data_IF_815131385979
#
_entry.id   IF_815131385979
#
_cell.length_a   1.000
_cell.length_b   1.000
_cell.length_c   1.000
_cell.angle_alpha   90.00
_cell.angle_beta   90.00
_cell.angle_gamma   90.00
#
_symmetry.space_group_name_H-M   'P 1'
#
loop_
_entity.id
_entity.type
_entity.pdbx_description
1 polymer ?
#
# COMPACT_ATOMS: atom_id res chain seq x y z
N UNK A 1 -0.60 -30.52 29.90
CA UNK A 1 0.57 -29.95 28.66
C UNK A 1 1.93 -30.60 29.03
N UNK A 2 2.30 -31.19 29.67
CA UNK A 2 3.10 -32.57 29.43
C UNK A 2 3.12 -33.43 29.16
N UNK A 3 2.09 -33.92 28.75
CA UNK A 3 1.73 -35.14 27.72
C UNK A 3 2.04 -34.36 26.06
N UNK A 4 2.35 -33.59 25.32
CA UNK A 4 2.76 -32.96 24.42
C UNK A 4 3.82 -31.97 23.89
N UNK A 5 4.39 -31.38 25.53
CA UNK A 5 5.86 -31.41 25.44
C UNK A 5 6.89 -31.93 26.12
N UNK A 6 7.79 -32.33 24.98
CA UNK A 6 9.15 -33.17 26.50
C UNK A 6 9.72 -31.92 26.72
N UNK A 7 10.44 -32.47 27.88
CA UNK A 7 11.47 -31.43 28.64
C UNK A 7 12.69 -30.87 27.52
N UNK A 8 13.03 -31.95 26.49
CA UNK A 8 13.98 -31.42 25.41
C UNK A 8 13.30 -30.08 24.78
N UNK A 9 11.91 -30.26 24.12
CA UNK A 9 11.57 -28.95 23.83
C UNK A 9 11.01 -27.64 25.06
N UNK A 10 10.79 -27.67 25.98
CA UNK A 10 10.55 -26.79 26.82
C UNK A 10 11.98 -26.00 27.04
N UNK A 11 12.92 -26.88 27.20
CA UNK A 11 14.58 -26.21 27.54
C UNK A 11 14.96 -25.64 25.98
N UNK A 12 15.08 -26.10 25.01
CA UNK A 12 14.88 -25.33 23.48
C UNK A 12 14.14 -23.93 23.25
N UNK A 13 13.00 -24.46 23.83
CA UNK A 13 11.97 -22.83 23.76
C UNK A 13 12.36 -22.10 24.83
N UNK A 14 12.66 -21.96 26.19
CA UNK A 14 13.12 -21.35 27.15
C UNK A 14 14.35 -20.63 26.20
N UNK A 15 15.53 -21.44 25.31
CA UNK A 15 17.12 -20.58 25.36
C UNK A 15 16.52 -19.73 23.68
N UNK A 16 15.04 -20.02 23.35
CA UNK A 16 14.98 -19.14 22.15
C UNK A 16 14.35 -17.98 22.77
N UNK A 17 13.27 -18.22 23.90
CA UNK A 17 12.86 -16.91 24.22
C UNK A 17 14.22 -15.88 25.45
N UNK A 18 14.92 -16.64 25.79
CA UNK A 18 16.09 -15.50 26.20
C UNK A 18 16.46 -15.40 25.57
N UNK A 19 16.97 -15.52 24.00
CA UNK A 19 17.99 -15.06 23.04
C UNK A 19 16.72 -13.56 22.74
N UNK A 20 15.78 -13.80 22.22
CA UNK A 20 14.90 -12.71 22.06
C UNK A 20 14.71 -10.97 23.45
N UNK A 21 15.24 -11.62 24.27
CA UNK A 21 14.88 -10.69 25.19
C UNK A 21 16.00 -9.45 25.26
N UNK A 22 14.88 -8.01 25.38
CA UNK A 22 15.82 -7.21 24.74
C UNK A 22 15.48 -6.00 26.06
N UNK A 23 16.72 -5.60 26.58
CA UNK A 23 17.49 -4.22 27.08
C UNK A 23 16.42 -3.04 26.89
N UNK A 24 16.90 -2.83 24.96
CA UNK A 24 16.77 -1.82 24.25
C UNK A 24 15.37 -1.85 23.60
N UNK A 25 14.97 -0.44 23.79
CA UNK A 25 14.18 -0.21 22.73
C UNK A 25 14.07 -0.63 21.49
N UNK A 26 12.80 -0.64 20.47
CA UNK A 26 12.76 -1.52 19.05
C UNK A 26 13.25 0.00 18.21
N UNK A 27 14.58 0.05 17.25
CA UNK A 27 14.83 0.98 17.04
C UNK A 27 14.14 1.51 15.78
N UNK A 28 13.73 2.61 15.94
CA UNK A 28 13.42 3.86 14.38
C UNK A 28 13.85 3.64 12.93
N UNK A 29 15.77 2.97 13.09
CA UNK A 29 15.91 2.89 11.81
C UNK A 29 16.41 1.46 11.39
N UNK A 30 16.28 1.15 10.52
CA UNK A 30 17.06 -0.16 9.96
C UNK A 30 18.38 -0.02 9.47
N UNK A 31 19.18 0.93 9.06
CA UNK A 31 20.90 1.19 8.90
C UNK A 31 21.29 2.03 9.60
N UNK A 32 22.44 1.96 9.09
CA UNK A 32 23.36 2.98 10.14
C UNK A 32 23.66 3.83 9.37
N UNK A 33 23.23 5.06 9.63
CA UNK A 33 22.84 5.97 8.57
C UNK A 33 24.29 7.08 8.62
N UNK A 34 25.16 7.54 7.81
CA UNK A 34 26.19 8.22 7.77
C UNK A 34 25.44 9.67 7.90
N UNK A 35 26.05 10.46 8.93
CA UNK A 35 25.38 11.79 9.36
C UNK A 35 24.26 12.01 10.09
N UNK A 36 23.66 10.68 10.87
CA UNK A 36 22.71 10.30 11.63
C UNK A 36 22.01 11.46 12.14
N UNK A 37 22.84 12.52 12.68
CA UNK A 37 22.35 13.51 13.26
C UNK A 37 21.90 14.92 12.59
N UNK A 38 22.23 14.88 11.26
CA UNK A 38 21.52 15.32 10.05
C UNK A 38 20.70 15.11 9.07
N UNK A 39 20.23 13.67 9.01
CA UNK A 39 19.07 13.30 8.40
C UNK A 39 17.94 13.73 8.94
N UNK A 40 16.80 14.65 7.94
CA UNK A 40 15.62 15.24 7.96
C UNK A 40 14.42 14.38 8.60
N UNK A 41 14.50 13.26 8.15
CA UNK A 41 13.55 12.33 9.16
C UNK A 41 13.69 12.01 9.98
N UNK A 42 14.77 11.24 10.82
CA UNK A 42 15.33 11.15 11.96
C UNK A 42 15.55 12.09 12.88
N UNK A 43 16.08 13.29 12.67
CA UNK A 43 15.76 14.46 13.37
C UNK A 43 14.35 14.94 13.75
N UNK A 44 13.17 14.67 12.24
CA UNK A 44 11.98 15.09 12.77
C UNK A 44 11.55 13.91 13.97
N UNK A 45 11.96 12.64 13.32
CA UNK A 45 11.36 11.71 14.55
C UNK A 45 11.66 11.48 15.98
N UNK A 46 12.79 12.06 15.99
CA UNK A 46 13.46 12.16 17.74
C UNK A 46 12.63 13.96 18.24
N UNK A 47 12.83 14.85 17.13
CA UNK A 47 11.92 16.26 17.85
C UNK A 47 10.51 15.75 18.40
N UNK A 48 9.93 14.75 17.68
CA UNK A 48 7.86 14.41 17.66
C UNK A 48 8.07 13.08 19.17
N UNK A 49 8.99 12.86 19.60
CA UNK A 49 9.34 12.08 20.57
C UNK A 49 8.66 10.60 19.90
N UNK A 50 9.20 10.00 18.74
CA UNK A 50 8.26 9.04 18.69
C UNK A 50 9.74 7.31 18.44
N UNK A 51 9.84 7.23 19.97
CA UNK A 51 10.83 6.24 19.99
C UNK A 51 10.37 4.34 19.75
N UNK A 52 9.41 4.49 19.91
CA UNK A 52 8.63 3.20 19.74
C UNK A 52 8.69 2.32 20.96
N UNK A 53 8.14 3.55 22.05
CA UNK A 53 7.62 2.70 23.47
C UNK A 53 6.56 1.94 23.55
N UNK A 54 6.66 0.75 24.38
CA UNK A 54 5.54 -0.40 24.13
C UNK A 54 4.13 0.80 24.54
N UNK A 55 3.82 1.82 25.10
CA UNK A 55 2.71 2.58 25.06
C UNK A 55 2.27 3.17 23.20
N UNK A 56 2.94 3.40 23.36
CA UNK A 56 3.06 3.90 21.55
C UNK A 56 1.81 3.36 20.61
N UNK A 57 0.86 3.86 20.31
CA UNK A 57 -0.16 2.93 19.54
C UNK A 57 0.67 2.98 17.78
N UNK A 58 1.32 4.19 17.39
CA UNK A 58 1.59 4.10 16.34
C UNK A 58 3.45 4.00 16.26
N UNK A 59 3.86 2.93 15.41
CA UNK A 59 5.52 2.38 15.74
C UNK A 59 5.56 3.13 14.29
N UNK A 60 7.04 3.68 14.18
CA UNK A 60 7.83 3.94 12.79
C UNK A 60 9.10 3.12 12.59
N UNK A 61 8.85 2.38 11.60
CA UNK A 61 10.27 2.14 10.73
C UNK A 61 10.56 2.64 9.84
N UNK A 62 11.97 3.10 9.95
CA UNK A 62 12.55 4.23 9.22
C UNK A 62 13.82 3.29 7.71
N UNK A 63 13.39 2.87 6.44
CA UNK A 63 14.21 1.96 6.04
C UNK A 63 14.63 2.95 4.69
N UNK A 64 16.12 3.36 5.02
CA UNK A 64 16.87 4.51 3.91
C UNK A 64 17.21 3.37 2.37
N UNK A 65 16.35 2.72 2.10
CA UNK A 65 17.58 1.77 1.37
C UNK A 65 15.70 1.35 0.13
N UNK A 66 16.23 0.86 -1.11
CA UNK A 66 14.82 0.54 -1.97
C UNK A 66 14.72 -1.19 -1.38
N UNK A 67 13.44 -1.46 -1.15
CA UNK A 67 13.05 -2.61 -1.41
C UNK A 67 13.96 -3.54 -2.32
N UNK A 68 14.02 -5.08 -1.57
CA UNK A 68 14.27 -5.98 -2.86
C UNK A 68 14.69 -7.34 -2.31
N UNK A 69 13.92 -8.43 -2.69
CA UNK A 69 13.83 -9.56 -2.46
C UNK A 69 15.28 -10.22 -1.47
N UNK A 70 15.88 -9.97 -2.11
CA UNK A 70 17.90 -10.21 -1.63
C UNK A 70 17.95 -9.15 -0.09
N UNK A 71 17.00 -8.52 0.06
CA UNK A 71 17.21 -7.97 1.52
C UNK A 71 16.99 -8.65 3.02
N UNK A 72 18.14 -9.06 3.25
CA UNK A 72 18.00 -10.06 4.63
C UNK A 72 16.61 -9.87 5.52
N UNK A 73 16.46 -8.53 5.78
CA UNK A 73 15.35 -7.99 6.47
C UNK A 73 14.06 -8.06 6.02
N UNK A 74 13.60 -8.27 5.30
CA UNK A 74 11.95 -7.68 4.78
C UNK A 74 11.48 -9.28 3.62
N UNK A 75 13.32 -9.68 3.05
CA UNK A 75 12.78 -10.29 1.94
C UNK A 75 11.88 -10.36 1.08
N UNK A 76 11.31 -9.27 0.14
CA UNK A 76 10.30 -8.44 -0.36
C UNK A 76 10.22 -7.65 -1.57
N UNK A 77 10.15 -8.15 -2.16
CA UNK A 77 10.16 -6.81 -3.26
C UNK A 77 9.30 -5.65 -3.82
N UNK A 78 9.41 -4.72 -3.78
CA UNK A 78 8.49 -2.91 -3.41
C UNK A 78 7.32 -3.83 -3.73
N UNK A 79 6.48 -4.53 -4.59
CA UNK A 79 5.57 -4.28 -4.97
C UNK A 79 4.74 -5.25 -4.26
N UNK A 80 5.77 -6.47 -3.85
CA UNK A 80 4.76 -7.35 -2.81
C UNK A 80 4.57 -6.51 -1.62
N UNK A 81 5.52 -6.04 -0.97
CA UNK A 81 5.31 -5.21 0.05
C UNK A 81 4.22 -3.78 0.22
N UNK A 82 4.11 -3.46 -0.95
CA UNK A 82 3.25 -2.60 -1.50
C UNK A 82 1.57 -3.20 -0.87
N UNK A 83 1.52 -4.34 -1.78
CA UNK A 83 0.26 -5.45 -1.42
C UNK A 83 0.19 -5.74 -0.19
N UNK A 84 0.87 -5.75 0.67
CA UNK A 84 1.05 -6.50 2.09
C UNK A 84 0.40 -5.26 3.07
N UNK A 85 0.91 -3.69 2.22
CA UNK A 85 0.24 -2.84 3.34
C UNK A 85 -1.02 -2.46 3.20
N UNK A 86 -1.24 -1.72 4.03
CA UNK A 86 -2.64 -1.63 4.46
C UNK A 86 -3.28 -0.11 3.49
N UNK A 87 -2.47 0.97 3.45
CA UNK A 87 -2.72 2.41 2.86
C UNK A 87 -1.11 2.86 2.88
N UNK A 88 -1.17 3.59 1.56
CA UNK A 88 -0.11 4.15 1.36
C UNK A 88 -0.40 5.15 1.44
N UNK A 89 0.80 6.52 1.89
CA UNK A 89 0.33 7.93 2.41
C UNK A 89 1.44 8.90 1.61
N UNK A 90 0.93 9.47 0.88
CA UNK A 90 1.48 10.54 -0.19
C UNK A 90 1.32 11.87 -0.07
N UNK A 91 1.62 12.71 1.03
CA UNK A 91 1.38 14.12 1.42
C UNK A 91 2.12 14.58 0.63
N UNK A 92 2.68 14.75 -0.78
CA UNK A 92 3.63 15.74 -1.76
C UNK A 92 2.98 17.16 -1.33
N UNK A 93 4.42 17.37 -1.99
CA UNK A 93 4.02 19.19 -1.63
C UNK A 93 4.03 19.55 -3.57
N UNK A 94 5.33 18.50 -4.31
CA UNK A 94 5.20 18.79 -5.53
C UNK A 94 5.36 17.48 -6.03
N UNK A 95 4.41 17.03 -6.74
CA UNK A 95 4.16 16.02 -7.99
C UNK A 95 3.64 16.15 -8.84
N UNK A 96 4.18 16.52 -10.37
CA UNK A 96 3.63 16.76 -11.54
C UNK A 96 2.77 15.33 -12.02
N UNK A 97 3.05 14.59 -11.31
CA UNK A 97 1.77 13.41 -12.05
C UNK A 97 1.37 12.57 -10.52
N UNK A 98 2.31 11.26 -10.41
CA UNK A 98 2.05 10.68 -8.87
C UNK A 98 1.82 9.05 -9.19
N UNK A 99 3.09 8.39 -9.70
CA UNK A 99 3.14 7.46 -9.87
C UNK A 99 3.15 6.80 -9.00
N UNK A 100 3.48 6.60 -7.68
CA UNK A 100 3.71 6.06 -6.25
C UNK A 100 1.82 6.41 -5.91
N UNK A 101 0.63 7.07 -5.56
CA UNK A 101 -0.70 6.55 -5.61
C UNK A 101 -1.17 5.73 -6.64
N UNK A 102 -0.68 6.13 -8.02
CA UNK A 102 -1.04 5.23 -8.86
C UNK A 102 -0.80 3.76 -9.26
N UNK A 103 0.30 3.53 -8.73
CA UNK A 103 0.46 1.98 -8.09
C UNK A 103 0.12 1.27 -7.36
N UNK A 104 -0.42 2.13 -6.08
CA UNK A 104 -1.18 1.34 -5.03
C UNK A 104 -2.49 1.52 -5.44
N UNK A 105 -3.29 2.12 -6.45
CA UNK A 105 -4.50 2.06 -6.98
C UNK A 105 -4.59 0.51 -7.92
N UNK A 106 -3.39 0.65 -8.49
CA UNK A 106 -3.34 -0.57 -9.38
C UNK A 106 -3.16 -1.97 -8.80
N UNK A 107 -2.40 -2.03 -7.64
CA UNK A 107 -2.30 -2.82 -6.86
C UNK A 107 -3.66 -2.86 -5.43
N UNK A 108 -4.81 -2.39 -6.04
CA UNK A 108 -5.82 -2.84 -4.95
C UNK A 108 -5.46 -2.32 -3.43
N UNK A 109 -4.71 -1.24 -3.28
CA UNK A 109 -4.11 -0.75 -1.88
C UNK A 109 -4.57 0.97 -2.24
N UNK A 110 -5.81 1.55 -0.95
CA UNK A 110 -6.47 2.91 -0.98
C UNK A 110 -4.93 3.64 -0.60
N UNK A 111 -4.83 5.03 -1.12
CA UNK A 111 -3.98 6.33 -1.03
C UNK A 111 -4.48 7.30 -0.13
N UNK A 112 -3.82 7.82 0.25
CA UNK A 112 -3.81 9.49 0.83
C UNK A 112 -2.54 10.44 -0.63
N UNK A 113 -3.13 11.04 -1.18
CA UNK A 113 -2.81 11.94 -2.01
C UNK A 113 -3.17 13.63 -1.47
N UNK A 114 -1.98 14.98 -2.21
CA UNK A 114 -3.14 15.76 -1.98
C UNK A 114 -3.51 16.11 -3.35
N UNK A 115 -4.18 17.60 -3.44
CA UNK A 115 -4.96 18.26 -4.22
C UNK A 115 -3.51 18.87 -5.33
N UNK A 116 -2.19 19.00 -5.14
CA UNK A 116 -1.36 19.33 -5.37
C UNK A 116 -0.34 18.45 -6.31
N UNK A 117 -0.87 17.22 -6.24
CA UNK A 117 -0.54 15.86 -6.80
C UNK A 117 -1.03 15.93 -8.61
N UNK A 118 -0.70 15.70 -9.72
CA UNK A 118 -1.38 15.54 -11.03
C UNK A 118 -2.31 14.66 -10.74
N UNK A 119 -2.30 13.32 -10.16
CA UNK A 119 -2.84 12.30 -10.04
C UNK A 119 -4.66 12.42 -9.58
N UNK A 120 -4.41 13.48 -8.69
CA UNK A 120 -6.12 13.90 -7.75
C UNK A 120 -6.45 14.63 -9.32
N UNK A 121 -6.60 15.62 -9.79
CA UNK A 121 -6.57 15.91 -11.18
C UNK A 121 -7.10 14.98 -11.96
N UNK A 122 -6.56 13.88 -12.67
CA UNK A 122 -7.11 12.65 -13.34
C UNK A 122 -8.50 12.53 -12.37
N UNK A 123 -8.26 11.76 -11.24
CA UNK A 123 -9.23 10.42 -10.34
C UNK A 123 -10.45 11.77 -10.07
N UNK A 124 -10.24 13.09 -9.78
CA UNK A 124 -11.31 13.95 -9.18
C UNK A 124 -12.16 14.47 -10.79
N UNK A 125 -11.94 14.18 -11.63
CA UNK A 125 -12.33 14.25 -12.97
C UNK A 125 -13.23 12.83 -13.30
N UNK A 126 -12.71 11.99 -13.25
CA UNK A 126 -13.38 10.68 -13.08
C UNK A 126 -14.30 10.21 -12.39
N UNK A 127 -14.18 10.67 -10.79
CA UNK A 127 -14.88 9.67 -9.98
C UNK A 127 -15.56 11.04 -9.07
N UNK A 128 -16.94 10.68 -8.60
CA UNK A 128 -17.49 11.73 -7.95
C UNK A 128 -17.40 11.92 -6.18
N UNK A 129 -16.94 10.40 -5.56
CA UNK A 129 -16.79 10.48 -4.44
C UNK A 129 -15.19 9.19 -4.63
N UNK A 130 -14.27 10.15 -4.20
CA UNK A 130 -13.22 9.49 -4.26
C UNK A 130 -12.61 8.33 -2.59
N UNK A 131 -13.49 9.02 -1.86
CA UNK A 131 -12.89 8.57 -0.47
C UNK A 131 -13.38 6.78 -0.86
N UNK A 132 -14.89 6.56 -0.72
CA UNK A 132 -15.78 5.63 -1.04
C UNK A 132 -14.73 4.58 -1.72
N UNK A 133 -13.70 4.72 -2.67
CA UNK A 133 -13.16 3.83 -3.68
C UNK A 133 -12.03 4.00 -3.09
N UNK A 134 -11.38 4.68 -1.72
CA UNK A 134 -9.75 4.40 -1.59
C UNK A 134 -9.06 5.56 -1.71
N UNK A 135 -9.24 6.82 -2.16
CA UNK A 135 -8.39 7.46 -2.78
C UNK A 135 -8.88 8.96 -2.06
N UNK A 136 -8.32 9.11 -0.69
CA UNK A 136 -7.93 10.12 0.00
C UNK A 136 -7.15 11.32 -0.38
N UNK A 137 -7.90 12.16 -0.53
CA UNK A 137 -7.12 13.94 -1.06
C UNK A 137 -7.54 14.50 0.44
N UNK A 138 -6.19 15.33 0.48
CA UNK A 138 -5.59 16.32 1.32
C UNK A 138 -5.47 17.22 1.05
N UNK A 139 -6.12 18.44 1.26
CA UNK A 139 -5.99 19.89 0.81
C UNK A 139 -4.75 20.49 1.18
N UNK A 140 -3.96 20.95 0.46
CA UNK A 140 -2.87 21.28 0.73
C UNK A 140 -2.59 22.83 -0.09
N UNK A 141 -3.74 23.39 -1.04
CA UNK A 141 -3.45 24.48 -2.21
C UNK A 141 -4.42 25.56 -1.08
N UNK A 142 -5.10 25.27 -0.22
CA UNK A 142 -6.06 26.30 -0.03
C UNK A 142 -6.45 26.25 1.83
N UNK A 143 -5.41 25.43 2.03
CA UNK A 143 -5.63 25.17 3.65
C UNK A 143 -3.93 25.58 4.02
N UNK A 144 -4.47 25.80 6.00
CA UNK A 144 -3.04 25.99 6.24
C UNK A 144 -2.26 24.80 6.59
N UNK A 145 -1.00 24.78 6.76
CA UNK A 145 -0.14 23.78 7.31
C UNK A 145 -0.76 22.71 8.48
N UNK A 146 -1.06 23.41 9.51
CA UNK A 146 -1.83 22.85 10.73
C UNK A 146 -3.59 22.45 10.29
N UNK A 147 -3.88 22.76 9.61
CA UNK A 147 -5.40 22.34 9.27
C UNK A 147 -5.02 20.78 8.09
N UNK A 148 -3.87 21.12 7.36
CA UNK A 148 -3.58 19.78 6.25
C UNK A 148 -3.00 18.79 7.43
N UNK A 149 -2.47 18.74 8.65
CA UNK A 149 -1.81 17.97 9.37
C UNK A 149 -2.81 17.28 10.16
N UNK A 150 -4.07 18.31 10.65
CA UNK A 150 -4.88 17.74 11.24
C UNK A 150 -6.48 16.97 10.31
N UNK A 151 -6.27 17.58 9.13
CA UNK A 151 -7.03 16.59 8.09
C UNK A 151 -6.28 14.96 7.67
N UNK A 152 -4.80 15.30 7.35
CA UNK A 152 -4.20 14.07 7.43
C UNK A 152 -4.51 13.05 8.28
N UNK A 153 -4.31 13.44 9.79
CA UNK A 153 -4.20 12.77 10.74
C UNK A 153 -5.85 12.22 10.93
N UNK A 154 -6.88 12.76 10.60
CA UNK A 154 -8.39 12.44 10.62
C UNK A 154 -8.97 11.44 9.67
N UNK A 155 -8.00 11.15 8.78
CA UNK A 155 -8.51 10.20 7.21
C UNK A 155 -7.68 9.12 7.77
N UNK A 156 -6.38 9.02 8.37
CA UNK A 156 -5.87 7.69 8.88
C UNK A 156 -6.25 7.51 10.06
N UNK A 157 -6.78 8.34 10.70
CA UNK A 157 -7.81 7.73 12.11
C UNK A 157 -8.83 6.98 12.02
N UNK A 158 -9.71 7.64 10.91
CA UNK A 158 -10.99 7.15 10.25
C UNK A 158 -10.74 5.38 9.69
N UNK A 159 -9.76 5.62 8.96
CA UNK A 159 -9.20 4.18 8.34
C UNK A 159 -8.31 3.35 9.10
N UNK A 160 -7.71 3.66 10.34
CA UNK A 160 -7.65 2.71 11.43
C UNK A 160 -9.36 2.30 12.11
N UNK A 161 -10.07 3.20 12.21
CA UNK A 161 -11.43 2.66 12.26
C UNK A 161 -12.11 1.68 11.84
N UNK A 162 -12.04 1.10 10.64
CA UNK A 162 -12.03 0.43 9.67
C UNK A 162 -12.28 -0.99 10.39
N UNK A 163 -13.73 -1.32 10.10
CA UNK A 163 -13.34 -3.33 10.38
C UNK A 163 -12.82 -3.92 9.27
N UNK A 164 -12.28 -4.93 9.44
CA UNK A 164 -11.62 -5.70 8.54
C UNK A 164 -12.41 -5.90 7.05
N UNK A 165 -13.75 -6.30 7.57
CA UNK A 165 -14.54 -6.56 5.92
C UNK A 165 -14.38 -5.35 5.27
N UNK A 166 -15.07 -3.64 5.84
CA UNK A 166 -14.73 -2.98 5.11
C UNK A 166 -13.67 -2.32 4.67
N UNK A 167 -12.31 -2.53 5.19
CA UNK A 167 -10.88 -2.80 4.77
C UNK A 167 -10.89 -3.45 3.44
N UNK A 168 -11.50 -4.63 3.67
CA UNK A 168 -11.76 -5.30 1.98
C UNK A 168 -11.93 -5.01 0.85
N UNK A 169 -13.53 -4.55 1.16
CA UNK A 169 -14.37 -4.04 0.22
C UNK A 169 -13.36 -2.58 -0.08
N UNK A 170 -12.98 -1.61 0.58
CA UNK A 170 -12.27 -0.94 -0.04
C UNK A 170 -11.28 -1.26 -1.35
N UNK A 171 -10.56 -1.81 -0.66
CA UNK A 171 -9.26 -2.75 -1.33
C UNK A 171 -10.31 -3.02 -2.65
N UNK A 172 -10.96 -3.71 -2.94
CA UNK A 172 -11.46 -4.12 -4.27
C UNK A 172 -12.56 -2.97 -5.03
N UNK A 173 -12.86 -1.85 -4.38
CA UNK A 173 -13.00 -0.91 -4.84
C UNK A 173 -11.92 -0.01 -5.84
N UNK A 174 -10.79 -0.08 -4.78
CA UNK A 174 -9.70 0.76 -5.28
C UNK A 174 -9.17 0.14 -6.59
N UNK A 175 -9.10 -1.47 -6.48
CA UNK A 175 -8.34 -1.77 -7.73
C UNK A 175 -9.44 -1.68 -9.13
N UNK A 176 -10.20 -1.82 -8.70
CA UNK A 176 -11.48 -1.52 -9.97
C UNK A 176 -11.46 -0.10 -10.36
N UNK A 177 -10.53 0.89 -9.86
CA UNK A 177 -10.10 1.94 -10.99
C UNK A 177 -8.42 1.51 -11.36
N UNK A 178 -8.07 0.24 -11.73
CA UNK A 178 -6.97 -0.01 -12.13
C UNK A 178 -7.24 0.30 -13.81
N UNK A 179 -8.27 -0.44 -14.29
CA UNK A 179 -8.93 0.00 -15.64
C UNK A 179 -8.65 1.74 -16.05
N UNK A 180 -9.27 2.73 -15.75
CA UNK A 180 -8.75 3.61 -15.32
C UNK A 180 -7.34 4.04 -15.89
N UNK A 181 -6.51 3.58 -15.36
CA UNK A 181 -4.82 3.85 -14.95
C UNK A 181 -4.17 3.17 -16.37
N UNK A 182 -4.82 1.80 -17.26
CA UNK A 182 -4.14 1.36 -17.96
C UNK A 182 -4.05 2.80 -19.45
N UNK A 183 -2.65 2.18 -19.62
CA UNK A 183 -2.03 2.93 -20.76
C UNK A 183 -3.26 2.59 -22.29
N UNK A 184 -3.72 1.60 -22.63
CA UNK A 184 -5.04 1.01 -23.41
C UNK A 184 -5.65 2.38 -23.16
N UNK A 185 -6.51 2.88 -21.97
CA UNK A 185 -6.85 4.26 -21.81
C UNK A 185 -6.04 5.61 -21.75
N UNK A 186 -5.10 5.73 -21.38
CA UNK A 186 -4.38 6.78 -21.00
C UNK A 186 -3.57 7.35 -22.78
N UNK A 187 -3.35 6.37 -22.94
CA UNK A 187 -2.76 6.70 -24.66
C UNK A 187 -3.15 7.18 -26.02
N UNK A 188 -4.88 6.84 -25.42
CA UNK A 188 -6.17 7.81 -26.36
C UNK A 188 -5.51 9.58 -26.40
N UNK A 189 -5.18 9.81 -24.83
CA UNK A 189 -5.05 11.62 -24.73
C UNK A 189 -3.76 11.93 -25.90
N UNK A 190 -2.43 10.64 -25.94
CA UNK A 190 -1.71 11.15 -26.86
C UNK A 190 -1.78 10.47 -28.40
N UNK A 191 -2.88 10.18 -28.79
CA UNK A 191 -3.50 9.89 -29.87
C UNK A 191 -4.18 10.91 -30.46
N UNK A 192 -5.31 11.88 -29.68
CA UNK A 192 -5.61 13.10 -29.74
C UNK A 192 -4.86 14.35 -29.99
N UNK A 193 -3.39 14.23 -29.06
CA UNK A 193 -2.48 15.17 -29.40
C UNK A 193 -1.65 15.15 -30.86
N UNK A 194 -1.33 13.61 -31.17
CA UNK A 194 -0.63 13.45 -32.23
C UNK A 194 -1.45 14.46 -33.93
N UNK A 195 -2.72 13.85 -33.65
CA UNK A 195 -3.98 13.85 -34.60
C UNK A 195 -4.31 15.74 -34.59
N UNK A 196 -4.37 16.64 -33.45
CA UNK A 196 -3.80 18.04 -33.05
C UNK A 196 -3.24 18.71 -33.88
N UNK A 197 -1.72 17.92 -33.85
CA UNK A 197 -0.58 18.74 -34.26
C UNK A 197 -0.48 18.07 -35.10
N UNK A 198 -0.78 17.53 -36.27
CA UNK A 198 -1.16 17.10 -37.93
C UNK A 198 -2.47 17.94 -38.29
N UNK A 199 -3.04 17.96 -37.47
CA UNK A 199 -4.31 18.74 -38.23
C UNK A 199 -3.96 20.39 -38.05
N UNK A 200 -3.09 20.71 -37.29
CA UNK A 200 -2.77 22.14 -37.53
C UNK A 200 -1.46 22.62 -38.16
N UNK A 201 -0.24 21.47 -38.26
CA UNK A 201 0.45 21.42 -39.42
C UNK A 201 0.30 21.37 -40.91
N UNK A 202 -0.96 20.58 -41.21
CA UNK A 202 -1.34 20.55 -42.62
C UNK A 202 -2.95 20.93 -43.22
N UNK A 203 -3.31 21.80 -42.33
CA UNK A 203 -4.70 22.21 -42.63
C UNK A 203 -5.39 21.36 -43.62
N UNK A 204 -4.79 21.76 -44.78
CA UNK A 204 -5.62 21.43 -46.22
C UNK A 204 -5.21 19.97 -46.72
N UNK A 205 -4.77 19.27 -45.73
CA UNK A 205 -4.69 17.74 -45.86
C UNK A 205 -5.60 16.89 -44.91
N UNK A 206 -6.52 17.45 -44.16
CA UNK A 206 -7.30 16.91 -43.39
C UNK A 206 -9.06 17.77 -43.76
N UNK A 207 -9.74 16.69 -44.30
CA UNK A 207 -11.32 17.25 -44.19
C UNK A 207 -12.00 17.30 -42.83
N UNK A 208 -12.82 18.08 -42.44
CA UNK A 208 -13.69 18.60 -41.05
C UNK A 208 -14.27 17.17 -40.63
N UNK A 209 -14.24 16.47 -41.77
CA UNK A 209 -15.03 14.94 -41.48
C UNK A 209 -13.98 13.61 -41.25
N UNK A 210 -13.01 14.17 -41.50
CA UNK A 210 -11.80 13.42 -41.23
C UNK A 210 -11.21 13.13 -39.86
N UNK A 211 -11.68 13.10 -38.99
CA UNK A 211 -11.90 12.10 -37.65
C UNK A 211 -11.15 10.44 -38.00
N UNK A 212 -10.24 10.72 -37.75
CA UNK A 212 -9.51 9.34 -38.55
C UNK A 212 -9.57 8.26 -37.20
N UNK A 213 -11.06 7.48 -36.87
CA UNK A 213 -11.09 6.96 -35.83
C UNK A 213 -10.79 5.15 -36.95
N UNK A 214 -11.50 5.51 -37.88
CA UNK A 214 -11.80 4.46 -38.87
C UNK A 214 -10.34 3.55 -38.74
N UNK A 215 -9.26 4.03 -38.97
CA UNK A 215 -8.54 2.86 -39.05
C UNK A 215 -7.68 2.82 -37.51
N UNK A 216 -8.55 2.80 -36.46
CA UNK A 216 -8.06 2.20 -35.23
C UNK A 216 -8.85 1.19 -34.62
N UNK A 217 -8.11 0.65 -33.90
CA UNK A 217 -9.52 -0.91 -33.13
C UNK A 217 -10.45 -0.56 -33.40
N UNK A 218 -11.42 -1.26 -33.62
CA UNK A 218 -13.05 -1.29 -33.05
C UNK A 218 -13.37 -1.04 -31.53
N UNK A 219 -12.35 -1.29 -30.29
CA UNK A 219 -12.37 -1.44 -29.06
C UNK A 219 -11.93 0.19 -28.62
N UNK A 220 -10.51 0.57 -29.07
CA UNK A 220 -10.18 2.07 -29.54
C UNK A 220 -11.48 3.26 -29.70
N UNK A 221 -11.81 2.79 -30.79
CA UNK A 221 -13.40 3.56 -31.54
C UNK A 221 -14.22 3.45 -30.56
N UNK A 222 -14.34 2.43 -29.54
CA UNK A 222 -16.09 3.01 -29.02
C UNK A 222 -15.63 3.48 -27.48
N UNK A 223 -13.98 3.64 -27.04
CA UNK A 223 -13.46 4.11 -25.87
C UNK A 223 -13.69 5.77 -26.15
N UNK A 224 -12.65 5.98 -27.41
CA UNK A 224 -12.63 7.34 -27.94
C UNK A 224 -14.28 8.03 -28.19
N UNK A 225 -15.13 7.59 -29.32
CA UNK A 225 -16.65 8.16 -29.24
C UNK A 225 -16.98 7.86 -27.60
N UNK A 226 -17.11 7.23 -26.80
CA UNK A 226 -17.50 7.40 -25.00
C UNK A 226 -16.82 8.76 -24.47
N UNK A 227 -15.59 8.75 -25.33
CA UNK A 227 -14.94 10.48 -24.43
C UNK A 227 -15.28 11.15 -24.60
N UNK A 228 -15.95 11.49 -26.00
CA UNK A 228 -16.38 12.63 -26.50
C UNK A 228 -18.41 12.88 -26.14
N UNK A 229 -18.66 12.49 -25.38
CA UNK A 229 -20.22 12.88 -24.77
C UNK A 229 -19.63 13.45 -23.59
N UNK A 230 -20.32 13.94 -23.05
CA UNK A 230 -20.44 14.36 -21.34
C UNK A 230 -19.76 13.18 -20.65
N UNK A 231 -18.69 13.58 -19.75
CA UNK A 231 -17.75 12.88 -18.79
C UNK A 231 -18.90 12.43 -18.16
N UNK A 232 -19.28 10.82 -18.05
CA UNK A 232 -20.27 10.45 -17.24
C UNK A 232 -19.19 9.80 -15.74
N UNK A 233 -18.90 10.51 -14.99
CA UNK A 233 -18.02 10.50 -13.60
C UNK A 233 -18.79 8.78 -13.17
N UNK A 234 -18.06 8.03 -12.41
CA UNK A 234 -18.41 6.69 -11.95
C UNK A 234 -18.89 7.20 -10.93
N UNK A 235 -19.77 6.78 -10.24
CA UNK A 235 -21.16 6.98 -9.44
C UNK A 235 -20.65 6.32 -8.38
N UNK A 236 -21.04 6.57 -7.36
CA UNK A 236 -21.18 5.38 -5.88
C UNK A 236 -21.55 3.87 -5.91
N UNK A 237 -20.10 3.47 -5.52
CA UNK A 237 -20.36 2.15 -5.52
C UNK A 237 -21.44 1.41 -5.02
N UNK A 238 -22.88 0.89 -5.38
CA UNK A 238 -23.61 0.17 -4.55
C UNK A 238 -22.95 -1.26 -4.60
N UNK A 239 -23.62 -1.18 -2.86
CA UNK A 239 -22.92 -2.26 -1.63
C UNK A 239 -23.31 -3.80 -2.14
N UNK A 240 -22.25 -4.11 -3.78
CA UNK A 240 -22.17 -5.47 -3.97
C UNK A 240 -21.87 -6.54 -3.27
N UNK A 241 -22.06 -7.61 -2.39
CA UNK A 241 -21.62 -8.31 -2.19
C UNK A 241 -20.62 -8.83 -2.73
N UNK A 242 -19.47 -9.45 -1.89
CA UNK A 242 -18.16 -9.66 -2.76
C UNK A 242 -18.37 -10.47 -3.89
N UNK A 243 -18.18 -10.88 -4.67
CA UNK A 243 -18.41 -11.67 -5.73
C UNK A 243 -17.61 -13.16 -4.74
N UNK A 244 -18.12 -14.32 -4.61
CA UNK A 244 -17.47 -15.18 -4.14
C UNK A 244 -17.25 -16.09 -5.33
N UNK A 245 -15.71 -16.13 -5.38
CA UNK A 245 -14.90 -17.00 -6.22
C UNK A 245 -14.52 -18.43 -5.36
N UNK A 246 -15.48 -19.16 -5.79
CA UNK A 246 -15.53 -20.61 -5.35
C UNK A 246 -13.75 -21.07 -6.29
N UNK A 247 -12.80 -21.10 -5.38
CA UNK A 247 -11.63 -21.33 -5.74
C UNK A 247 -11.65 -23.24 -5.82
N UNK A 248 -11.49 -23.09 -6.87
CA UNK A 248 -11.74 -24.69 -7.53
C UNK A 248 -10.43 -24.84 -7.04
N UNK A 249 -9.70 -26.40 -6.53
CA UNK A 249 -8.59 -26.90 -6.19
C UNK A 249 -7.65 -26.76 -8.01
N UNK A 250 -6.43 -26.58 -7.45
CA UNK A 250 -5.83 -27.50 -8.73
C UNK A 250 -5.64 -28.91 -7.94
N UNK A 251 -5.74 -29.77 -9.13
CA UNK A 251 -5.12 -30.94 -8.89
C UNK A 251 -3.43 -31.09 -8.75
N UNK A 252 -2.66 -31.58 -8.01
CA UNK A 252 -1.39 -32.27 -8.16
C UNK A 252 -0.36 -31.62 -7.74
N UNK A 253 -0.62 -31.04 -5.73
CA UNK A 253 0.29 -30.85 -5.00
C UNK A 253 0.35 -31.42 -3.39
N UNK A 254 1.28 -32.31 -3.21
CA UNK A 254 1.16 -33.12 -2.10
C UNK A 254 0.22 -32.37 -0.34
N UNK A 255 -0.68 -32.97 -0.13
CA UNK A 255 -1.56 -32.38 0.56
C UNK A 255 -1.66 -32.84 1.84
N UNK A 256 -0.32 -33.76 2.76
CA UNK A 256 -0.23 -34.02 3.69
C UNK A 256 -0.17 -33.26 4.85
N UNK A 257 -0.57 -31.32 4.98
CA UNK A 257 -0.72 -30.38 6.05
C UNK A 257 -1.62 -29.74 5.67
N UNK A 258 -2.15 -29.74 5.01
CA UNK A 258 -3.50 -28.90 4.36
C UNK A 258 -3.99 -28.69 5.27
N UNK A 259 -4.83 -27.78 5.87
CA UNK A 259 -6.21 -27.43 7.06
C UNK A 259 -7.47 -28.78 6.50
N UNK A 260 -7.26 -28.49 5.15
CA UNK A 260 -8.74 -29.23 4.56
C UNK A 260 -8.85 -31.02 5.04
N UNK A 261 -7.60 -30.85 5.76
CA UNK A 261 -7.77 -32.65 5.95
C UNK A 261 -7.65 -33.15 7.61
N UNK A 262 -7.49 -31.66 8.27
CA UNK A 262 -7.64 -31.65 9.69
C UNK A 262 -9.25 -32.23 10.17
N UNK A 263 -9.28 -33.12 11.31
CA UNK A 263 -11.17 -33.24 11.74
C UNK A 263 -11.57 -31.61 12.17
N UNK A 264 -12.65 -31.99 12.30
CA UNK A 264 -13.51 -30.84 12.82
C UNK A 264 -13.08 -30.38 14.22
N UNK A 265 -12.70 -31.22 15.44
CA UNK A 265 -12.60 -30.55 15.85
C UNK A 265 -11.30 -29.94 16.22
N UNK A 266 -10.22 -30.72 15.52
CA UNK A 266 -9.10 -29.99 16.19
C UNK A 266 -8.97 -28.81 14.85
N UNK A 267 -9.83 -28.36 13.84
CA UNK A 267 -9.91 -27.02 13.33
C UNK A 267 -10.30 -26.16 14.49
N UNK A 268 -11.57 -26.63 15.56
CA UNK A 268 -11.82 -25.74 16.24
C UNK A 268 -10.81 -25.20 17.52
N UNK A 269 -9.98 -26.73 17.65
CA UNK A 269 -9.01 -26.09 18.98
C UNK A 269 -8.18 -25.09 18.38
N UNK A 270 -7.17 -25.38 16.93
CA UNK A 270 -6.37 -24.66 16.16
C UNK A 270 -7.07 -23.21 15.83
N UNK A 271 -8.47 -23.34 15.17
CA UNK A 271 -9.04 -21.86 15.66
C UNK A 271 -9.12 -20.76 17.22
N UNK A 272 -9.10 -21.78 18.02
CA UNK A 272 -9.34 -21.64 19.53
C UNK A 272 -7.58 -21.35 20.24
N UNK A 273 -7.49 -21.92 19.62
CA UNK A 273 -5.72 -21.42 20.04
C UNK A 273 -5.63 -20.40 20.49
N UNK A 274 -5.45 -19.92 21.45
CA UNK A 274 -4.64 -18.14 22.08
C UNK A 274 -3.24 -19.53 23.34
N UNK A 275 -2.31 -18.33 22.60
CA UNK A 275 -0.72 -18.35 23.29
C UNK A 275 -1.21 -17.58 24.82
N UNK A 276 -1.60 -18.16 25.50
CA UNK A 276 -1.15 -17.33 27.24
C UNK A 276 0.31 -17.34 27.36
N UNK A 277 0.46 -15.76 26.78
CA UNK A 277 2.16 -15.37 27.36
C UNK A 277 1.01 -13.98 28.53
N UNK A 278 2.02 -13.21 28.88
CA UNK A 278 1.57 -11.90 29.49
C UNK A 278 1.55 -11.34 28.11
N UNK A 279 0.51 -11.37 27.21
CA UNK A 279 -0.09 -10.20 26.29
C UNK A 279 -0.76 -9.13 27.50
N UNK A 280 -0.04 -8.43 27.94
CA UNK A 280 -0.99 -7.04 28.43
C UNK A 280 -1.77 -6.71 27.13
N UNK A 281 -3.32 -6.93 27.95
CA UNK A 281 -4.64 -6.83 27.23
C UNK A 281 -4.84 -5.50 26.10
N UNK A 282 -3.85 -4.71 25.91
CA UNK A 282 -3.79 -3.42 25.33
C UNK A 282 -3.00 -3.23 23.65
N UNK A 283 -2.67 -4.79 23.63
CA UNK A 283 -1.75 -5.13 22.05
C UNK A 283 -3.14 -4.57 20.73
N UNK A 284 -4.24 -4.13 21.00
CA UNK A 284 -5.29 -4.93 20.29
C UNK A 284 -5.60 -3.68 18.71
N UNK A 285 -4.29 -2.24 19.12
CA UNK A 285 -4.57 -1.33 17.60
C UNK A 285 -2.65 -0.78 17.85
N UNK A 286 -2.33 -1.82 17.58
CA UNK A 286 -0.56 -1.14 17.46
C UNK A 286 -0.51 -0.58 15.39
N UNK A 287 -0.37 0.20 15.29
CA UNK A 287 -0.26 0.32 13.65
C UNK A 287 0.88 0.56 13.94
N UNK A 288 1.92 0.32 12.27
CA UNK A 288 3.02 0.65 11.83
C UNK A 288 2.87 1.40 10.41
N UNK A 289 3.67 2.25 10.86
CA UNK A 289 4.37 3.41 9.84
C UNK A 289 5.51 3.08 9.57
N UNK A 290 6.06 2.23 7.91
CA UNK A 290 6.98 2.29 7.72
C UNK A 290 7.51 3.22 6.60
N UNK A 291 8.46 3.82 6.72
CA UNK A 291 8.81 5.05 5.75
C UNK A 291 10.20 4.13 4.86
N UNK A 292 9.72 4.46 3.65
CA UNK A 292 10.64 3.60 2.62
C UNK A 292 11.23 5.23 1.86
N UNK A 293 12.24 4.70 1.25
CA UNK A 293 12.37 5.21 -0.52
C UNK A 293 12.03 4.82 -1.47
N UNK A 294 10.86 5.21 -2.10
CA UNK A 294 9.80 4.99 -3.46
C UNK A 294 10.97 5.42 -4.75
N UNK A 295 11.30 4.21 -5.79
CA UNK A 295 11.67 4.67 -7.01
C UNK A 295 10.43 5.56 -7.68
N UNK A 296 11.20 6.33 -7.94
CA UNK A 296 10.76 6.97 -9.73
C UNK A 296 11.73 6.97 -10.75
N UNK A 297 10.65 5.63 -11.23
CA UNK A 297 11.78 5.70 -12.24
C UNK A 297 10.97 6.47 -13.98
N UNK A 298 11.29 7.92 -14.15
CA UNK A 298 10.31 8.53 -15.40
C UNK A 298 10.80 7.70 -15.96
N UNK A 299 9.45 7.29 -16.78
CA UNK A 299 9.65 6.52 -18.29
C UNK A 299 10.30 7.17 -19.54
N UNK A 300 10.60 8.38 -19.37
CA UNK A 300 11.44 9.40 -20.24
C UNK A 300 12.66 9.88 -19.94
N UNK A 301 12.92 9.94 -18.25
CA UNK A 301 14.05 11.04 -17.41
C UNK A 301 14.24 10.51 -16.69
N UNK A 302 15.75 10.23 -16.82
CA UNK A 302 16.28 9.18 -15.53
C UNK A 302 16.77 10.40 -14.58
N UNK A 303 15.69 11.03 -13.39
CA UNK A 303 15.80 12.21 -12.42
C UNK A 303 15.55 11.29 -11.21
N UNK A 304 16.38 10.42 -10.09
CA UNK A 304 15.77 9.66 -9.20
C UNK A 304 14.97 10.98 -8.46
N UNK A 305 14.14 10.99 -7.95
CA UNK A 305 13.36 11.95 -6.79
C UNK A 305 13.38 10.92 -5.65
N UNK A 306 14.09 11.29 -4.31
CA UNK A 306 13.72 10.77 -3.21
C UNK A 306 12.63 11.23 -2.99
N UNK A 307 11.14 10.06 -2.89
CA UNK A 307 10.17 10.67 -2.18
C UNK A 307 9.87 9.16 -1.11
N UNK A 308 9.75 9.84 0.16
CA UNK A 308 9.53 9.64 1.17
C UNK A 308 7.76 8.22 1.12
N UNK A 309 7.94 7.34 1.14
CA UNK A 309 6.78 6.61 0.94
C UNK A 309 6.29 6.19 2.79
N UNK A 310 4.95 6.50 3.07
CA UNK A 310 4.89 6.21 3.89
C UNK A 310 3.72 5.06 4.00
N UNK A 311 3.92 3.58 4.06
CA UNK A 311 2.90 2.81 4.15
C UNK A 311 2.46 2.27 5.82
N UNK A 312 0.91 2.03 5.76
CA UNK A 312 0.18 1.64 7.29
C UNK A 312 0.23 0.16 6.96
N UNK A 313 0.55 -0.57 8.06
CA UNK A 313 -0.05 -1.72 8.57
C UNK A 313 -0.55 -1.34 9.90
N UNK A 314 -1.69 -2.52 9.59
CA UNK A 314 -2.63 -2.46 11.11
C UNK A 314 -3.03 -4.46 11.28
N UNK A 315 -2.62 -4.79 11.95
CA UNK A 315 -2.38 -5.91 12.53
C UNK A 315 -4.12 -6.67 12.83
N UNK A 316 -4.75 -7.32 12.27
CA UNK A 316 -5.92 -8.20 12.56
C UNK A 316 -5.77 -9.65 13.32
N UNK A 317 -5.91 -9.26 14.16
CA UNK A 317 -6.43 -10.94 14.87
C UNK A 317 -5.60 -12.15 14.13
N UNK A 318 -4.42 -12.33 14.69
CA UNK A 318 -3.31 -13.31 14.92
C UNK A 318 -1.84 -12.57 14.41
N UNK A 319 -1.44 -12.86 16.03
CA UNK A 319 0.29 -12.09 16.18
C UNK A 319 0.88 -13.86 15.54
N UNK A 320 1.20 -12.78 14.11
CA UNK A 320 2.27 -13.83 13.23
C UNK A 320 3.74 -13.10 13.79
N UNK A 321 4.54 -13.17 14.34
CA UNK A 321 5.80 -12.28 14.45
C UNK A 321 6.45 -11.73 13.34
N UNK A 322 6.22 -11.08 12.94
CA UNK A 322 6.97 -10.11 12.00
C UNK A 322 8.32 -9.65 12.81
N UNK A 323 8.49 -9.45 13.50
CA UNK A 323 9.34 -9.02 14.60
C UNK A 323 10.82 -9.85 14.54
N UNK A 324 10.78 -11.50 14.18
CA UNK A 324 12.09 -12.14 14.23
C UNK A 324 12.79 -12.12 13.17
N UNK A 325 11.98 -12.25 11.81
CA UNK A 325 13.09 -12.08 11.18
C UNK A 325 14.39 -11.01 10.74
N UNK A 326 13.99 -9.79 11.60
CA UNK A 326 14.07 -8.31 11.15
C UNK A 326 16.37 -8.16 12.26
N UNK A 327 16.45 -9.35 12.72
CA UNK A 327 17.73 -9.24 13.69
C UNK A 327 18.33 -10.68 13.46
N UNK A 328 17.86 -11.37 12.62
CA UNK A 328 19.36 -12.29 13.27
C UNK A 328 19.76 -11.98 11.72
N UNK A 329 19.85 -11.79 11.22
CA UNK A 329 21.04 -11.63 9.38
C UNK A 329 21.50 -10.23 10.27
N UNK A 330 21.37 -9.40 11.58
CA UNK A 330 22.12 -8.11 11.87
C UNK A 330 23.44 -8.87 12.82
N UNK A 331 23.14 -9.86 13.44
CA UNK A 331 24.02 -10.28 14.32
C UNK A 331 25.45 -10.87 14.08
N UNK A 332 25.09 -12.11 12.99
CA UNK A 332 25.61 -12.89 12.23
C UNK A 332 27.17 -12.41 11.31
N UNK A 333 27.18 -11.00 11.51
CA UNK A 333 28.39 -10.79 10.38
C UNK A 333 28.93 -9.38 11.50
N UNK A 334 29.78 -10.09 12.35
CA UNK A 334 31.07 -9.31 13.02
C UNK A 334 32.08 -10.10 13.18
#
# INVERSE_FOLDING_TARGET
>A
MAQFLTSEDEILLQRRTFTLRRSTMSPIVTHNMVGDSKDPVLTQLRRLGLFNHPSDRVKIVFHPEFLNSNNPLFGLDYEEFVRGCHLGVFPSCYEPWGYTPAECTVMGVPSITTNLSGFRGFMNDSIVDSSEYGIYIVDRRMKSVEELIQQLADQMLVFCQKSRHQRINQRNRTERLSDLLDWKRMGLEYIKTRQLALRRAYPDSFDDDDFVLSNLDKETQQLLVSEQGPKKKIPIPRSAPGSLKIRTPLEGVDTELTFAKMSASDRERYLQYRMDGPCRSDCHNITSIVITKSHQVPMALKIPQQKITMSMTCPLHKYVPWQESLQHNINTRI
#
